data_IF_180407253270
#
_entry.id   IF_180407253270
#
_cell.length_a   1.000
_cell.length_b   1.000
_cell.length_c   1.000
_cell.angle_alpha   90.00
_cell.angle_beta   90.00
_cell.angle_gamma   90.00
#
_symmetry.space_group_name_H-M   'P 1'
#
loop_
_entity.id
_entity.type
_entity.pdbx_description
1 polymer ?
#
# COMPACT_ATOMS: atom_id res chain seq x y z
N UNK A 1 0.72 14.04 25.05
CA UNK A 1 1.51 13.56 23.92
C UNK A 1 0.88 12.18 23.03
N UNK A 2 -0.10 12.71 22.06
CA UNK A 2 -1.19 11.21 22.04
C UNK A 2 -0.82 10.86 20.81
N UNK A 3 0.59 9.89 20.19
CA UNK A 3 0.64 9.15 19.21
C UNK A 3 -0.31 8.37 19.02
N UNK A 4 -1.58 8.87 18.71
CA UNK A 4 -1.89 7.33 18.05
C UNK A 4 -1.41 6.78 16.82
N UNK A 5 -1.20 5.62 16.56
CA UNK A 5 -1.03 4.71 15.25
C UNK A 5 -2.61 4.10 15.17
N UNK A 6 -3.26 5.23 14.67
CA UNK A 6 -4.18 4.61 14.05
C UNK A 6 -3.68 4.35 12.08
N UNK A 7 -3.72 2.64 12.29
CA UNK A 7 -4.16 2.41 10.76
C UNK A 7 -5.53 1.76 11.09
N UNK A 8 -5.65 1.81 9.83
CA UNK A 8 -7.63 1.67 9.54
C UNK A 8 -7.66 0.49 8.46
N UNK A 9 -8.80 -0.07 8.44
CA UNK A 9 -9.36 -0.67 6.86
C UNK A 9 -10.24 0.09 6.16
N UNK A 10 -10.11 0.00 4.93
CA UNK A 10 -10.67 1.02 3.97
C UNK A 10 -10.34 0.09 2.55
N UNK A 11 -10.84 0.92 1.84
CA UNK A 11 -11.04 0.48 0.36
C UNK A 11 -10.18 1.15 -0.96
N UNK A 12 -10.05 0.72 -2.05
CA UNK A 12 -9.16 1.16 -2.64
C UNK A 12 -9.82 2.42 -3.36
N UNK A 13 -10.71 2.69 -3.11
CA UNK A 13 -11.31 3.88 -3.15
C UNK A 13 -11.31 5.24 -2.18
N UNK A 14 -10.64 4.96 -1.07
CA UNK A 14 -10.75 5.33 0.13
C UNK A 14 -9.07 5.91 0.33
N UNK A 15 -8.41 5.20 -0.52
CA UNK A 15 -6.91 5.01 -0.68
C UNK A 15 -6.50 5.92 -1.29
N UNK A 16 -7.25 6.22 -2.67
CA UNK A 16 -7.00 6.76 -3.63
C UNK A 16 -7.61 8.10 -3.51
N UNK A 17 -8.33 8.08 -3.03
CA UNK A 17 -8.78 9.70 -2.09
C UNK A 17 -7.83 10.35 -1.50
N UNK A 18 -7.12 9.73 -0.66
CA UNK A 18 -5.80 10.03 0.23
C UNK A 18 -5.09 10.17 -0.95
N UNK A 19 -4.49 9.66 -1.57
CA UNK A 19 -3.63 9.66 -2.39
C UNK A 19 -3.80 10.88 -3.13
N UNK A 20 -5.19 11.42 -3.85
CA UNK A 20 -5.51 13.00 -4.37
C UNK A 20 -5.26 13.80 -3.42
N UNK A 21 -5.70 13.43 -2.22
CA UNK A 21 -5.06 14.87 -0.77
C UNK A 21 -3.97 14.95 -0.95
N UNK A 22 -3.11 14.53 -1.75
CA UNK A 22 -1.76 14.30 -1.36
C UNK A 22 -0.94 13.28 -0.15
N UNK A 23 -1.63 12.40 -0.05
CA UNK A 23 -1.12 11.99 1.75
C UNK A 23 -0.31 10.52 1.24
N UNK A 24 0.75 9.89 1.26
CA UNK A 24 0.94 8.40 0.86
C UNK A 24 0.50 8.14 2.13
N UNK A 25 0.22 6.62 1.94
CA UNK A 25 -0.28 5.79 2.65
C UNK A 25 0.63 4.41 2.19
N UNK A 26 0.46 3.77 4.20
CA UNK A 26 1.74 2.76 4.33
C UNK A 26 0.21 1.55 4.67
N UNK A 27 0.63 0.69 3.24
CA UNK A 27 -0.52 -0.06 3.28
C UNK A 27 0.21 -1.60 3.99
N UNK A 28 -0.41 -2.40 4.56
CA UNK A 28 -0.19 -3.70 5.09
C UNK A 28 -0.20 -4.58 4.01
N UNK A 29 0.62 -5.69 3.70
CA UNK A 29 -0.05 -6.62 2.37
C UNK A 29 0.97 -8.01 2.56
N UNK A 30 -0.05 -8.90 2.04
CA UNK A 30 1.41 -10.11 2.16
C UNK A 30 1.73 -10.18 0.62
N UNK A 31 3.38 -10.47 0.89
CA UNK A 31 4.69 -10.58 -0.33
C UNK A 31 3.78 -11.62 -1.37
N UNK A 32 3.06 -12.51 -0.98
CA UNK A 32 2.99 -14.21 -1.73
C UNK A 32 2.06 -13.32 -3.11
N UNK A 33 1.23 -11.98 -3.55
CA UNK A 33 0.43 -12.08 -4.27
C UNK A 33 0.47 -10.35 -4.72
N UNK A 34 2.07 -10.34 -4.39
CA UNK A 34 3.05 -9.31 -5.38
C UNK A 34 3.92 -9.86 -6.32
N UNK A 35 3.45 -9.76 -7.37
CA UNK A 35 4.86 -10.36 -8.70
C UNK A 35 5.79 -10.01 -8.63
N UNK A 36 6.62 -9.04 -7.91
CA UNK A 36 7.86 -8.95 -8.30
C UNK A 36 8.52 -9.82 -6.52
N UNK A 37 7.81 -10.14 -6.01
CA UNK A 37 8.29 -10.81 -4.51
C UNK A 37 8.57 -12.16 -4.83
N UNK A 38 9.53 -12.95 -4.11
CA UNK A 38 9.43 -14.43 -4.28
C UNK A 38 8.93 -15.21 -3.46
N UNK A 39 8.78 -14.01 -1.73
CA UNK A 39 8.52 -14.45 -0.73
C UNK A 39 7.27 -14.40 -0.17
N UNK A 40 6.97 -15.19 1.01
CA UNK A 40 6.06 -15.35 1.85
C UNK A 40 5.63 -15.05 3.32
N UNK A 41 5.57 -13.45 2.99
CA UNK A 41 5.42 -12.67 4.30
C UNK A 41 4.79 -11.35 4.61
N UNK A 42 4.39 -11.36 5.90
CA UNK A 42 2.96 -9.86 6.05
C UNK A 42 4.89 -8.48 6.11
N UNK A 43 4.40 -7.79 5.67
CA UNK A 43 4.73 -6.93 4.69
C UNK A 43 4.47 -5.68 4.38
N UNK A 44 5.31 -3.89 4.92
CA UNK A 44 4.61 -3.35 4.85
C UNK A 44 5.32 -2.15 3.56
N UNK A 45 4.62 -1.54 2.50
CA UNK A 45 5.17 -1.05 1.30
C UNK A 45 4.19 0.37 1.51
N UNK A 46 4.56 1.77 1.18
CA UNK A 46 4.57 2.84 1.00
C UNK A 46 3.91 3.40 -0.28
N UNK A 47 2.29 3.24 -0.58
CA UNK A 47 1.98 3.75 -1.80
C UNK A 47 1.71 5.29 -2.04
N UNK A 48 2.42 5.42 -3.31
CA UNK A 48 2.85 7.16 -3.00
C UNK A 48 1.98 7.41 -4.27
N UNK A 49 1.60 6.59 -5.24
CA UNK A 49 0.92 7.43 -6.08
C UNK A 49 -0.11 6.18 -6.61
N UNK A 50 -0.90 6.52 -7.98
CA UNK A 50 -1.87 5.44 -8.90
C UNK A 50 -2.01 5.91 -10.24
N UNK A 51 -2.57 5.33 -11.04
CA UNK A 51 -2.98 5.51 -12.58
C UNK A 51 -4.21 5.07 -12.48
N UNK A 52 -4.92 4.57 -14.24
CA UNK A 52 -5.71 4.12 -14.10
C UNK A 52 -5.87 2.55 -13.96
N UNK A 53 -4.55 1.58 -14.30
CA UNK A 53 -5.09 0.17 -13.86
C UNK A 53 -3.61 -0.17 -12.92
N UNK A 54 -2.89 0.97 -11.85
CA UNK A 54 -1.78 0.17 -11.58
C UNK A 54 -1.76 1.14 -10.43
N UNK A 55 -1.04 0.82 -8.59
CA UNK A 55 -0.91 1.68 -7.26
C UNK A 55 1.19 1.69 -7.97
N UNK A 56 1.22 2.55 -7.37
CA UNK A 56 2.81 3.28 -7.22
C UNK A 56 3.62 2.76 -5.80
N UNK A 57 4.13 1.69 -5.52
CA UNK A 57 4.75 1.04 -4.19
C UNK A 57 6.38 1.56 -4.13
N UNK A 58 6.69 2.45 -3.16
CA UNK A 58 7.71 2.02 -2.71
C UNK A 58 8.17 1.29 -1.46
N UNK A 59 9.14 -0.40 -1.92
CA UNK A 59 8.97 -0.86 -0.80
C UNK A 59 10.15 -0.94 -0.08
N UNK A 60 10.56 -0.85 1.23
CA UNK A 60 11.65 -0.60 2.05
C UNK A 60 12.97 -1.56 1.41
N UNK A 61 12.61 -2.80 1.31
CA UNK A 61 13.23 -4.20 0.60
C UNK A 61 13.79 -3.81 -0.86
N UNK A 62 13.30 -2.99 -1.58
CA UNK A 62 13.55 -2.88 -3.14
C UNK A 62 13.88 -1.59 -3.49
N UNK A 63 15.35 -1.67 -3.61
CA UNK A 63 15.80 -0.44 -4.17
C UNK A 63 15.50 0.09 -5.33
N UNK A 64 15.07 -0.51 -6.07
CA UNK A 64 14.15 0.23 -7.65
C UNK A 64 12.68 0.38 -7.39
N UNK A 65 12.93 1.71 -6.78
CA UNK A 65 11.48 2.05 -6.64
C UNK A 65 11.15 3.08 -7.11
N UNK A 66 9.77 4.15 -7.13
CA UNK A 66 8.59 2.90 -7.20
C UNK A 66 8.80 1.74 -8.04
N UNK A 67 7.84 0.30 -7.62
CA UNK A 67 6.87 -0.34 -8.42
C UNK A 67 5.89 0.01 -8.77
N UNK A 68 5.47 -0.31 -10.03
CA UNK A 68 4.06 -0.18 -10.52
C UNK A 68 3.41 -1.67 -10.37
N UNK A 69 2.31 -2.08 -9.90
CA UNK A 69 1.68 -2.91 -9.21
C UNK A 69 0.16 -2.93 -10.16
N UNK A 70 -0.11 -3.82 -10.64
CA UNK A 70 -1.89 -3.85 -11.02
C UNK A 70 -2.45 -3.72 -10.22
N UNK A 71 -3.50 -2.70 -10.01
CA UNK A 71 -4.77 -2.67 -8.91
C UNK A 71 -5.18 -3.90 -8.30
N UNK A 72 -5.69 -4.68 -8.92
CA UNK A 72 -6.14 -6.01 -8.86
C UNK A 72 -4.69 -7.14 -8.21
N UNK A 73 -3.57 -7.01 -8.26
CA UNK A 73 -2.90 -7.76 -7.44
C UNK A 73 -2.25 -7.04 -6.46
N UNK A 74 -2.50 -5.36 -6.21
CA UNK A 74 -2.25 -4.91 -5.07
C UNK A 74 -3.20 -4.98 -4.10
N UNK A 75 -4.72 -4.80 -4.79
CA UNK A 75 -6.12 -5.20 -4.03
C UNK A 75 -6.44 -6.73 -3.31
N UNK A 76 -5.44 -7.95 -3.93
CA UNK A 76 -5.24 -8.80 -3.05
C UNK A 76 -4.45 -8.88 -2.23
N UNK A 77 -3.08 -8.45 -2.37
CA UNK A 77 -2.17 -8.66 -1.48
C UNK A 77 -2.32 -7.48 0.38
N UNK A 78 -3.41 -6.79 -0.57
CA UNK A 78 -4.05 -6.14 0.49
C UNK A 78 -5.03 -6.23 1.34
N UNK A 79 -5.53 -7.28 0.53
CA UNK A 79 -7.22 -8.14 0.88
C UNK A 79 -6.60 -9.01 2.10
N UNK A 80 -5.64 -9.90 1.87
CA UNK A 80 -5.16 -11.00 2.76
C UNK A 80 -4.28 -10.39 3.85
N UNK A 81 -4.32 -8.75 4.40
CA UNK A 81 -3.71 -8.19 5.43
C UNK A 81 -4.91 -7.42 5.97
N UNK A 82 -6.22 -7.48 5.66
CA UNK A 82 -7.60 -6.83 6.31
C UNK A 82 -7.64 -5.50 5.41
N UNK A 83 -6.97 -5.45 4.34
CA UNK A 83 -7.35 -3.85 3.76
C UNK A 83 -6.74 -2.95 4.42
N UNK A 84 -5.98 -2.66 5.41
CA UNK A 84 -5.21 -2.27 6.43
C UNK A 84 -4.21 -1.33 6.06
N UNK A 85 -4.62 0.14 6.44
CA UNK A 85 -3.62 1.20 5.66
C UNK A 85 -3.55 2.02 6.81
N UNK A 86 -2.19 2.85 6.64
CA UNK A 86 -2.31 4.25 7.48
C UNK A 86 -1.56 5.15 6.50
N UNK A 87 -2.49 6.87 7.41
CA UNK A 87 -2.28 7.76 5.99
C UNK A 87 -0.80 8.36 7.11
N UNK A 88 -0.12 8.89 5.74
CA UNK A 88 0.98 9.99 6.29
C UNK A 88 1.26 11.29 6.26
N UNK A 89 0.45 11.88 7.52
CA UNK A 89 0.09 13.07 7.96
C UNK A 89 0.75 13.81 8.42
N UNK A 90 1.41 15.56 8.43
CA UNK A 90 2.36 16.29 8.90
C UNK A 90 1.81 17.01 10.03
#
# INVERSE_FOLDING_TARGET
>A
MRVWNQYESGTLEQLREQLLAGHPCIAFVETRELPYRDDDTSHAVVVVGFDNETFLLNDPEYVNSPVSVSAGDFDLAWLEHDEKYAVITR
#
